data_IF_864709098177
#
_entry.id   IF_864709098177
#
_cell.length_a   1.000
_cell.length_b   1.000
_cell.length_c   1.000
_cell.angle_alpha   90.00
_cell.angle_beta   90.00
_cell.angle_gamma   90.00
#
_symmetry.space_group_name_H-M   'P 1'
#
loop_
_entity.id
_entity.type
_entity.pdbx_description
1 polymer ?
#
# COMPACT_ATOMS: atom_id res chain seq x y z
N UNK A 1 10.56 16.28 6.70
CA UNK A 1 8.82 15.63 6.97
C UNK A 1 9.01 14.43 6.29
N UNK A 2 8.97 12.75 6.98
CA UNK A 2 8.96 11.56 6.46
C UNK A 2 7.45 11.07 6.12
N UNK A 3 6.88 10.83 4.72
CA UNK A 3 6.19 10.31 4.68
C UNK A 3 5.92 9.27 5.07
N UNK A 4 4.59 8.67 5.57
CA UNK A 4 4.37 7.54 6.34
C UNK A 4 4.08 6.61 5.35
N UNK A 5 3.55 6.57 4.46
CA UNK A 5 3.15 5.24 3.18
C UNK A 5 3.79 5.58 1.85
N UNK A 6 4.46 4.47 1.71
CA UNK A 6 4.83 4.71 -0.06
C UNK A 6 4.10 3.97 -0.74
N UNK A 7 3.40 4.46 -1.65
CA UNK A 7 2.67 3.29 -2.57
C UNK A 7 3.42 2.83 -3.67
N UNK A 8 3.66 2.40 -4.44
CA UNK A 8 4.58 1.97 -5.52
C UNK A 8 2.90 0.82 -6.69
N UNK A 9 3.57 1.07 -7.98
CA UNK A 9 2.58 0.54 -8.60
C UNK A 9 3.01 -0.62 -9.55
N UNK A 10 2.62 -1.58 -9.22
CA UNK A 10 3.26 -3.15 -10.15
C UNK A 10 2.74 -3.05 -11.25
N UNK A 11 2.76 -3.43 -12.33
CA UNK A 11 1.73 -4.21 -13.78
C UNK A 11 2.43 -5.48 -13.78
N UNK A 12 1.79 -6.67 -13.60
CA UNK A 12 2.02 -7.82 -13.71
C UNK A 12 1.32 -8.59 -14.42
N UNK A 13 1.36 -9.16 -15.73
CA UNK A 13 0.59 -9.72 -16.65
C UNK A 13 -0.69 -9.20 -17.28
N UNK A 14 -0.21 -7.60 -17.50
CA UNK A 14 -1.62 -7.08 -17.66
C UNK A 14 -2.43 -6.71 -16.75
N UNK A 15 -2.18 -6.54 -15.45
CA UNK A 15 -2.69 -6.38 -14.67
C UNK A 15 -2.08 -5.11 -13.61
N UNK A 16 -2.49 -3.78 -13.00
CA UNK A 16 -2.24 -3.35 -12.09
C UNK A 16 -2.24 -3.94 -10.68
N UNK A 17 -1.28 -3.84 -9.76
CA UNK A 17 -1.81 -3.94 -8.04
C UNK A 17 -0.73 -3.35 -7.75
N UNK A 18 -0.89 -2.58 -6.24
CA UNK A 18 -0.66 -1.45 -5.59
C UNK A 18 0.35 -2.43 -4.05
N UNK A 19 1.64 -1.86 -4.00
CA UNK A 19 1.84 -2.24 -3.14
C UNK A 19 2.32 -1.03 -2.27
N UNK A 20 1.40 -0.84 -1.06
CA UNK A 20 1.30 -0.12 0.23
C UNK A 20 2.80 -0.52 1.17
N UNK A 21 3.87 0.18 1.55
CA UNK A 21 4.83 -0.26 2.77
C UNK A 21 4.31 1.18 3.56
N UNK A 22 4.24 0.75 5.22
CA UNK A 22 4.13 1.93 5.84
C UNK A 22 5.68 2.12 6.44
N UNK A 23 6.01 3.34 5.90
CA UNK A 23 7.50 3.42 6.73
C UNK A 23 7.91 3.38 8.04
N UNK A 24 6.17 3.89 8.72
CA UNK A 24 6.63 4.19 10.10
C UNK A 24 6.61 2.60 10.93
N UNK A 25 6.43 2.18 10.54
CA UNK A 25 6.08 0.38 11.14
C UNK A 25 6.73 -0.88 10.41
N UNK A 26 7.42 -0.58 9.29
CA UNK A 26 7.61 -0.95 8.26
C UNK A 26 7.34 -2.49 7.72
N UNK A 27 5.92 -2.15 8.05
CA UNK A 27 5.16 -2.87 7.07
C UNK A 27 4.46 -3.08 5.72
N UNK A 28 4.36 -4.23 4.89
CA UNK A 28 4.19 -4.08 3.01
C UNK A 28 2.99 -4.83 2.85
N UNK A 29 2.14 -4.10 2.09
CA UNK A 29 0.54 -5.01 1.70
C UNK A 29 0.56 -5.17 0.40
N UNK A 30 0.53 -6.10 -0.65
CA UNK A 30 0.43 -5.55 -1.16
C UNK A 30 -2.00 -5.57 -2.32
N UNK A 31 -1.80 -4.94 -2.72
CA UNK A 31 -3.76 -5.28 -2.66
C UNK A 31 -3.78 -4.44 -4.21
N UNK A 32 -5.05 -4.59 -4.54
CA UNK A 32 -5.32 -3.68 -6.11
C UNK A 32 -6.27 -2.60 -5.73
N UNK A 33 -6.38 -1.84 -6.85
CA UNK A 33 -6.90 -0.96 -6.03
C UNK A 33 -8.35 -0.46 -5.70
N UNK A 34 -9.13 -1.29 -6.15
CA UNK A 34 -10.62 -1.38 -5.24
C UNK A 34 -10.02 -1.56 -3.22
N UNK A 35 -9.19 -2.16 -3.36
CA UNK A 35 -9.16 -2.32 -2.05
C UNK A 35 -7.74 -1.16 -1.49
N UNK A 36 -7.53 -0.41 -2.08
CA UNK A 36 -6.09 0.46 -1.52
C UNK A 36 -6.80 1.53 -0.28
N UNK A 37 -8.01 2.05 -0.70
CA UNK A 37 -8.04 2.85 0.85
C UNK A 37 -8.51 2.28 2.02
N UNK A 38 -9.04 1.26 2.01
CA UNK A 38 -9.53 0.50 3.53
C UNK A 38 -7.82 0.00 3.63
N UNK A 39 -7.04 -1.27 2.57
CA UNK A 39 -5.42 -1.18 3.16
C UNK A 39 -4.93 0.07 3.84
N UNK A 40 -5.05 1.20 3.12
CA UNK A 40 -4.25 2.57 4.41
C UNK A 40 -4.99 2.71 5.45
N UNK A 41 -5.97 2.46 5.27
CA UNK A 41 -7.25 2.68 7.03
C UNK A 41 -6.54 1.47 8.15
N UNK A 42 -6.43 0.17 7.15
CA UNK A 42 -6.17 -0.87 8.06
C UNK A 42 -4.78 -0.42 8.56
N UNK A 43 -3.97 -0.24 8.16
CA UNK A 43 -2.47 0.01 8.41
C UNK A 43 -2.28 1.19 9.58
N UNK A 44 -3.36 2.27 9.70
CA UNK A 44 -3.46 3.14 10.53
C UNK A 44 -4.02 2.92 11.80
N UNK A 45 -4.94 1.84 11.60
CA UNK A 45 -5.61 1.48 12.84
C UNK A 45 -4.57 0.51 13.80
N UNK A 46 -3.82 0.35 13.39
CA UNK A 46 -2.88 -1.06 13.75
C UNK A 46 -1.51 -0.54 14.80
#
# INVERSE_FOLDING_TARGET
>A
MVERFTITTIVENGYPHYKVHDNLTDNEIHCDLNELNETIWQLLEA
#
